data_IF_954266294305
#
_entry.id   IF_954266294305
#
_cell.length_a   1.000
_cell.length_b   1.000
_cell.length_c   1.000
_cell.angle_alpha   90.00
_cell.angle_beta   90.00
_cell.angle_gamma   90.00
#
_symmetry.space_group_name_H-M   'P 1'
#
loop_
_entity.id
_entity.type
_entity.pdbx_description
1 polymer ?
#
# COMPACT_ATOMS: atom_id res chain seq x y z
N UNK A 1 -1.80 -17.63 21.14
CA UNK A 1 -1.49 -17.68 19.56
C UNK A 1 -0.51 -18.66 19.47
N UNK A 2 0.59 -18.84 20.71
CA UNK A 2 1.71 -19.64 19.78
C UNK A 2 0.59 -21.54 20.43
N UNK A 3 0.20 -21.20 21.78
CA UNK A 3 -0.15 -22.64 21.46
C UNK A 3 -1.54 -23.13 21.34
N UNK A 4 -2.30 -22.04 20.26
CA UNK A 4 -3.01 -22.07 18.69
C UNK A 4 -2.86 -22.47 17.99
N UNK A 5 -1.16 -21.92 17.18
CA UNK A 5 -0.70 -22.95 16.49
C UNK A 5 0.13 -24.22 16.06
N UNK A 6 0.42 -24.40 17.92
CA UNK A 6 0.87 -25.81 18.28
C UNK A 6 -0.62 -26.94 18.06
N UNK A 7 -1.87 -26.36 18.14
CA UNK A 7 -2.94 -26.98 18.35
C UNK A 7 -3.27 -27.78 16.85
N UNK A 8 -2.87 -26.53 15.60
CA UNK A 8 -3.68 -26.81 14.30
C UNK A 8 -2.37 -27.23 14.07
N UNK A 9 -1.18 -27.53 14.14
CA UNK A 9 -0.20 -28.12 13.56
C UNK A 9 -0.48 -29.79 14.00
N UNK A 10 -0.51 -30.04 15.16
CA UNK A 10 -1.28 -31.24 15.74
C UNK A 10 -2.45 -31.87 14.88
N UNK A 11 -3.55 -31.40 15.04
CA UNK A 11 -4.61 -31.54 14.03
C UNK A 11 -4.12 -31.38 12.87
N UNK A 12 -3.53 -31.19 12.08
CA UNK A 12 -3.23 -31.15 10.94
C UNK A 12 -1.99 -31.99 10.32
N UNK A 13 -1.87 -32.93 11.82
CA UNK A 13 -0.23 -33.86 11.54
C UNK A 13 0.97 -33.28 10.78
N UNK A 14 1.03 -31.87 11.14
CA UNK A 14 2.11 -31.30 10.22
C UNK A 14 2.91 -30.72 11.90
N UNK A 15 4.19 -31.37 11.61
CA UNK A 15 5.16 -30.68 12.46
C UNK A 15 5.91 -29.68 12.23
N UNK A 16 6.17 -28.45 12.78
CA UNK A 16 6.93 -27.49 12.12
C UNK A 16 8.38 -27.48 12.23
N UNK A 17 9.32 -27.16 11.75
CA UNK A 17 11.20 -27.71 11.76
C UNK A 17 11.35 -26.21 12.15
N UNK A 18 10.30 -24.88 12.08
CA UNK A 18 10.66 -23.38 12.69
C UNK A 18 9.30 -23.33 12.77
N UNK A 19 9.66 -21.60 14.11
CA UNK A 19 8.50 -21.01 14.33
C UNK A 19 8.16 -20.13 13.87
N UNK A 20 7.36 -19.18 13.42
CA UNK A 20 6.95 -17.95 13.15
C UNK A 20 5.93 -17.08 14.36
N UNK A 21 6.87 -16.11 14.51
CA UNK A 21 6.16 -14.88 15.93
C UNK A 21 5.84 -13.89 15.04
N UNK A 22 4.79 -13.52 14.97
CA UNK A 22 4.00 -12.48 14.08
C UNK A 22 4.19 -10.71 14.92
N UNK A 23 4.87 -10.64 16.12
CA UNK A 23 4.77 -9.66 16.67
C UNK A 23 5.86 -9.38 17.76
N UNK A 24 6.26 -8.47 17.77
CA UNK A 24 7.41 -7.93 19.09
C UNK A 24 6.32 -7.13 20.01
N UNK A 25 5.02 -6.78 20.04
CA UNK A 25 4.87 -6.47 20.89
C UNK A 25 4.68 -6.78 22.60
N UNK A 26 4.87 -8.29 22.70
CA UNK A 26 5.53 -8.39 23.90
C UNK A 26 6.71 -9.27 23.37
N UNK A 27 7.90 -8.52 23.97
CA UNK A 27 8.98 -8.82 23.92
C UNK A 27 9.40 -9.93 24.79
N UNK A 28 8.96 -10.13 25.98
CA UNK A 28 9.30 -10.84 27.20
C UNK A 28 9.08 -12.19 26.41
N UNK A 29 7.60 -12.19 25.94
CA UNK A 29 7.38 -13.47 25.81
C UNK A 29 7.59 -13.76 24.49
N UNK A 30 8.65 -13.02 23.50
CA UNK A 30 8.88 -14.02 22.62
C UNK A 30 10.48 -14.59 22.84
N UNK A 31 11.39 -13.71 24.00
CA UNK A 31 12.41 -13.71 24.70
C UNK A 31 12.24 -15.11 25.15
N UNK A 32 11.40 -15.38 26.24
CA UNK A 32 11.34 -16.67 26.73
C UNK A 32 11.13 -17.75 26.56
N UNK A 33 10.00 -17.66 25.28
CA UNK A 33 9.59 -18.48 24.36
C UNK A 33 10.89 -19.02 23.14
N UNK A 34 11.78 -18.08 22.95
CA UNK A 34 13.03 -18.49 21.91
C UNK A 34 14.20 -19.39 22.73
N UNK A 35 14.15 -19.08 24.31
CA UNK A 35 15.32 -19.39 24.56
C UNK A 35 15.31 -21.00 25.40
N UNK A 36 13.47 -21.93 25.11
CA UNK A 36 13.83 -22.84 25.23
C UNK A 36 13.34 -24.11 24.31
N UNK A 37 13.95 -23.97 23.25
CA UNK A 37 13.36 -24.82 21.49
C UNK A 37 14.74 -25.35 21.31
N UNK A 38 14.36 -26.47 20.66
CA UNK A 38 15.58 -27.26 20.10
C UNK A 38 15.77 -26.49 18.38
N UNK A 39 15.55 -26.04 17.99
CA UNK A 39 14.92 -25.77 16.59
C UNK A 39 14.75 -23.83 16.30
N UNK A 40 15.35 -23.60 15.35
CA UNK A 40 15.55 -22.02 14.77
C UNK A 40 14.55 -21.73 14.30
N UNK A 41 14.28 -20.19 15.15
CA UNK A 41 13.15 -19.53 14.92
C UNK A 41 13.04 -18.57 14.08
N UNK A 42 11.59 -17.74 13.34
CA UNK A 42 11.93 -16.99 12.10
C UNK A 42 10.89 -15.87 12.95
N UNK A 43 11.15 -14.65 13.08
CA UNK A 43 10.68 -13.55 13.77
C UNK A 43 9.93 -12.46 12.47
N UNK A 44 8.70 -12.46 12.95
CA UNK A 44 8.00 -11.21 11.77
C UNK A 44 7.30 -9.70 12.41
N UNK A 45 8.64 -9.46 12.47
CA UNK A 45 8.14 -7.45 13.00
C UNK A 45 7.06 -6.96 11.85
N UNK A 46 6.03 -7.25 11.96
CA UNK A 46 4.85 -6.36 11.09
C UNK A 46 5.02 -4.95 11.85
N UNK A 47 4.59 -4.55 13.16
CA UNK A 47 4.72 -2.90 13.38
C UNK A 47 5.59 -2.51 13.67
N UNK A 48 7.06 -2.83 12.93
CA UNK A 48 7.96 -2.36 12.94
C UNK A 48 8.33 -0.88 12.49
N UNK A 49 7.65 0.28 12.93
CA UNK A 49 8.47 1.45 12.66
C UNK A 49 8.13 2.30 14.42
N UNK A 50 8.43 1.73 15.49
CA UNK A 50 8.22 2.26 16.69
C UNK A 50 9.33 2.49 17.34
N UNK A 51 9.59 3.33 17.53
CA UNK A 51 11.27 4.34 18.07
C UNK A 51 11.56 3.36 19.29
N UNK A 52 10.90 2.74 20.26
CA UNK A 52 10.80 2.18 21.50
C UNK A 52 11.24 0.13 21.29
N UNK A 53 12.70 -0.37 20.58
CA UNK A 53 13.02 -1.44 20.69
C UNK A 53 13.25 -1.69 22.00
N UNK A 54 12.28 -2.89 22.73
CA UNK A 54 13.22 -3.30 23.98
C UNK A 54 14.37 -3.81 24.52
N UNK A 55 15.16 -3.00 25.46
CA UNK A 55 16.13 -3.13 25.75
C UNK A 55 16.80 -4.81 25.50
N UNK A 56 15.83 -5.77 25.88
CA UNK A 56 15.85 -7.21 25.87
C UNK A 56 15.87 -8.03 24.40
N UNK A 57 15.68 -7.18 23.52
CA UNK A 57 15.41 -7.80 21.84
C UNK A 57 16.74 -7.55 21.71
N UNK A 58 17.95 -6.31 22.37
CA UNK A 58 19.35 -6.32 21.22
C UNK A 58 19.74 -7.61 21.32
N UNK A 59 19.86 -8.58 22.32
CA UNK A 59 20.87 -10.13 22.16
C UNK A 59 20.11 -10.49 20.86
N UNK A 60 18.85 -10.71 20.26
CA UNK A 60 17.90 -10.85 18.94
C UNK A 60 18.72 -10.26 18.36
N UNK A 61 18.81 -8.72 18.07
CA UNK A 61 19.26 -8.16 17.28
C UNK A 61 20.62 -8.31 16.59
N UNK A 62 21.50 -8.30 17.62
CA UNK A 62 22.52 -8.58 17.16
C UNK A 62 23.24 -9.62 16.76
N UNK A 63 22.37 -10.73 16.43
CA UNK A 63 22.54 -12.26 16.01
C UNK A 63 23.18 -13.23 17.11
N UNK A 64 22.95 -12.87 18.37
CA UNK A 64 23.49 -13.90 19.25
C UNK A 64 23.07 -14.35 19.81
N UNK A 65 21.68 -14.10 19.76
CA UNK A 65 20.84 -15.55 20.17
C UNK A 65 21.51 -16.64 19.39
N UNK A 66 21.31 -17.85 20.05
CA UNK A 66 21.37 -19.31 19.50
C UNK A 66 20.04 -19.82 18.61
N UNK A 67 18.99 -18.98 18.96
CA UNK A 67 17.63 -19.76 17.82
C UNK A 67 17.30 -19.08 17.03
N UNK A 68 17.13 -17.07 17.18
CA UNK A 68 17.17 -16.83 15.89
C UNK A 68 17.76 -16.46 15.00
N UNK A 69 17.57 -17.29 14.10
CA UNK A 69 18.44 -17.74 12.43
C UNK A 69 17.88 -16.33 11.59
N UNK A 70 16.47 -15.65 11.74
CA UNK A 70 16.23 -14.27 10.63
C UNK A 70 15.07 -13.89 11.55
N UNK A 71 15.19 -12.22 11.16
CA UNK A 71 13.82 -11.39 11.44
C UNK A 71 13.55 -10.97 10.26
N UNK A 72 12.06 -10.75 9.76
CA UNK A 72 11.59 -9.66 8.76
C UNK A 72 10.79 -8.88 8.82
N UNK A 73 11.01 -7.94 8.55
CA UNK A 73 10.76 -6.62 9.04
C UNK A 73 9.53 -6.48 7.32
N UNK A 74 8.82 -5.85 7.49
CA UNK A 74 7.97 -5.41 6.45
C UNK A 74 8.00 -4.02 5.72
N UNK A 75 8.16 -2.98 6.80
CA UNK A 75 8.57 -1.59 6.57
C UNK A 75 9.88 -1.19 6.04
N UNK A 76 9.99 -0.53 5.27
CA UNK A 76 11.71 0.16 5.18
C UNK A 76 12.52 0.61 5.76
N UNK A 77 11.36 1.22 6.41
CA UNK A 77 11.77 2.63 7.17
C UNK A 77 11.84 1.71 9.08
N UNK A 78 11.46 0.63 9.15
CA UNK A 78 11.65 -0.26 10.24
C UNK A 78 12.97 -1.01 9.55
N UNK A 79 13.56 -1.52 8.85
CA UNK A 79 14.58 -2.45 8.29
C UNK A 79 15.92 -1.24 8.87
N UNK A 80 15.47 -0.12 8.33
CA UNK A 80 16.56 1.22 8.28
C UNK A 80 17.05 1.46 9.62
N UNK A 81 16.27 1.64 10.31
CA UNK A 81 15.81 1.78 11.93
C UNK A 81 16.59 0.59 12.79
N UNK A 82 16.01 -0.28 12.39
CA UNK A 82 16.95 -1.78 13.30
C UNK A 82 18.58 -1.75 12.90
N UNK A 83 18.70 -1.25 11.46
CA UNK A 83 20.32 -1.60 10.89
C UNK A 83 20.89 0.08 11.53
N UNK A 84 20.15 0.87 12.29
CA UNK A 84 20.97 2.57 12.50
C UNK A 84 21.17 2.16 14.21
N UNK A 85 20.54 1.48 14.51
CA UNK A 85 20.67 0.53 16.17
C UNK A 85 21.75 -0.56 16.27
N UNK A 86 22.00 -0.70 15.37
CA UNK A 86 23.19 -1.69 15.14
C UNK A 86 22.75 -2.89 15.32
N UNK A 87 21.23 -3.62 14.49
CA UNK A 87 21.30 -4.75 14.01
C UNK A 87 22.21 -5.64 13.02
N UNK A 88 21.71 -6.45 12.97
CA UNK A 88 23.12 -7.69 12.45
C UNK A 88 22.75 -7.50 11.01
N UNK A 89 23.04 -7.51 10.03
CA UNK A 89 22.12 -7.28 8.67
C UNK A 89 22.06 -8.60 7.78
N UNK A 90 22.84 -9.40 8.55
CA UNK A 90 22.95 -11.17 8.46
C UNK A 90 21.45 -11.51 8.53
N UNK A 91 20.90 -11.25 9.79
CA UNK A 91 19.90 -12.00 10.54
C UNK A 91 18.59 -11.01 10.02
N UNK A 92 18.94 -9.46 9.96
CA UNK A 92 17.32 -8.66 9.51
C UNK A 92 17.12 -8.70 7.91
N UNK A 93 16.25 -9.12 7.59
CA UNK A 93 15.73 -9.09 6.15
C UNK A 93 14.68 -8.15 5.85
N UNK A 94 14.68 -7.31 4.77
CA UNK A 94 13.20 -7.01 4.55
C UNK A 94 12.51 -7.94 3.99
N UNK A 95 11.44 -7.80 3.90
CA UNK A 95 10.54 -8.82 3.84
C UNK A 95 9.22 -8.27 3.24
N UNK A 96 8.39 -7.29 2.44
CA UNK A 96 7.62 -6.69 2.10
C UNK A 96 5.88 -7.59 1.93
N UNK A 97 4.97 -6.83 0.98
CA UNK A 97 4.15 -7.26 1.45
C UNK A 97 3.36 -8.40 -0.17
N UNK A 98 2.98 -9.74 0.26
CA UNK A 98 2.11 -10.26 -1.05
C UNK A 98 0.78 -9.35 -1.11
N UNK A 99 0.73 -8.85 -2.26
CA UNK A 99 -0.58 -8.24 -2.69
C UNK A 99 -1.45 -9.06 -3.71
N UNK A 100 -2.28 -8.88 -3.49
CA UNK A 100 -3.33 -9.81 -4.51
C UNK A 100 -4.27 -8.61 -5.79
N UNK A 101 -3.58 -8.26 -6.86
CA UNK A 101 -3.88 -7.53 -8.01
C UNK A 101 -5.05 -8.12 -8.78
N UNK A 102 -6.20 -7.26 -8.61
CA UNK A 102 -7.21 -7.84 -9.16
C UNK A 102 -7.30 -6.99 -10.43
N UNK A 103 -6.68 -6.53 -11.47
CA UNK A 103 -6.65 -6.42 -12.73
C UNK A 103 -5.14 -6.28 -13.16
N UNK A 104 -4.97 -6.88 -14.26
CA UNK A 104 -3.78 -6.63 -14.84
C UNK A 104 -3.84 -4.98 -15.69
N UNK A 105 -2.37 -4.72 -15.87
CA UNK A 105 -2.41 -3.49 -16.46
C UNK A 105 -3.37 -3.27 -17.85
N UNK A 106 -3.76 -2.15 -18.20
CA UNK A 106 -4.83 -1.61 -19.22
C UNK A 106 -4.38 -0.62 -19.63
N UNK A 107 -4.59 0.05 -20.92
CA UNK A 107 -4.53 1.27 -21.48
C UNK A 107 -6.14 1.75 -21.88
N UNK A 108 -6.48 2.15 -20.82
CA UNK A 108 -8.37 2.46 -21.15
C UNK A 108 -8.11 4.15 -21.75
N UNK A 109 -7.24 5.19 -21.34
CA UNK A 109 -7.33 6.65 -21.14
C UNK A 109 -8.19 6.79 -20.17
N UNK A 110 -8.78 6.05 -18.98
CA UNK A 110 -9.79 6.07 -17.68
C UNK A 110 -9.68 6.87 -16.25
N UNK A 111 -9.45 8.04 -16.09
CA UNK A 111 -9.13 8.34 -14.85
C UNK A 111 -10.60 7.97 -14.08
N UNK A 112 -9.89 8.01 -12.76
CA UNK A 112 -10.90 7.74 -11.41
C UNK A 112 -10.60 8.64 -10.51
N UNK A 113 -12.02 9.46 -10.17
CA UNK A 113 -11.74 10.21 -8.95
C UNK A 113 -12.70 9.89 -7.77
N UNK A 114 -12.46 9.47 -6.60
CA UNK A 114 -13.44 9.05 -5.64
C UNK A 114 -13.66 10.54 -4.15
N UNK A 115 -15.05 10.45 -4.64
CA UNK A 115 -14.93 12.41 -3.37
C UNK A 115 -16.15 11.69 -2.49
N UNK A 116 -16.26 12.79 -1.18
CA UNK A 116 -17.30 12.72 -0.66
C UNK A 116 -17.59 14.23 -0.57
N UNK A 117 -17.21 14.78 -1.29
CA UNK A 117 -17.33 16.53 -1.49
C UNK A 117 -17.12 17.23 -2.61
N UNK A 118 -17.60 18.67 -3.06
CA UNK A 118 -17.35 19.17 -4.54
C UNK A 118 -15.90 19.92 -4.20
N UNK A 119 -15.30 19.52 -3.46
CA UNK A 119 -13.70 20.39 -2.70
C UNK A 119 -13.12 19.68 -3.52
N UNK A 120 -12.62 19.64 -4.77
CA UNK A 120 -11.73 18.56 -5.54
C UNK A 120 -10.47 19.38 -6.35
N UNK A 121 -9.71 19.30 -5.81
CA UNK A 121 -8.02 20.15 -6.20
C UNK A 121 -7.84 20.45 -7.71
N UNK A 122 -8.47 21.30 -8.53
CA UNK A 122 -7.38 21.25 -9.74
C UNK A 122 -8.57 20.51 -10.69
N UNK A 123 -9.19 20.45 -10.87
CA UNK A 123 -10.57 19.32 -11.72
C UNK A 123 -10.82 20.18 -12.79
N UNK A 124 -11.14 21.17 -12.80
CA UNK A 124 -11.59 21.89 -13.97
C UNK A 124 -10.35 22.15 -15.02
N UNK A 125 -9.12 22.70 -14.26
CA UNK A 125 -7.92 22.61 -15.13
C UNK A 125 -7.20 21.26 -15.88
N UNK A 126 -7.49 20.20 -15.38
CA UNK A 126 -7.17 18.52 -15.29
C UNK A 126 -8.17 18.18 -16.48
N UNK A 127 -9.85 18.90 -16.28
CA UNK A 127 -10.41 18.11 -17.57
C UNK A 127 -10.11 18.71 -19.01
N UNK A 128 -9.82 20.39 -18.66
CA UNK A 128 -9.96 21.03 -20.10
C UNK A 128 -8.28 21.06 -20.49
N UNK A 129 -7.56 20.18 -19.70
CA UNK A 129 -6.33 20.21 -20.62
C UNK A 129 -5.46 18.49 -20.97
N UNK A 130 -6.93 17.51 -20.91
CA UNK A 130 -6.73 16.47 -20.94
C UNK A 130 -8.00 15.82 -21.68
N UNK A 131 -8.38 16.48 -22.73
CA UNK A 131 -9.53 16.30 -23.89
C UNK A 131 -10.08 14.79 -23.98
N UNK A 132 -8.49 13.68 -24.37
CA UNK A 132 -8.83 12.83 -24.71
C UNK A 132 -8.69 11.66 -23.32
N UNK A 133 -8.47 12.14 -22.34
CA UNK A 133 -9.11 10.90 -21.38
C UNK A 133 -10.40 11.32 -20.71
N UNK A 134 -10.89 10.44 -19.88
CA UNK A 134 -12.36 10.22 -19.60
C UNK A 134 -12.28 10.55 -18.04
N UNK A 135 -12.97 11.23 -17.42
CA UNK A 135 -12.81 11.52 -16.29
C UNK A 135 -13.98 11.02 -15.08
N UNK A 136 -14.20 10.09 -14.19
CA UNK A 136 -14.94 9.61 -13.88
C UNK A 136 -14.97 9.72 -12.16
N UNK A 137 -16.01 10.67 -12.20
CA UNK A 137 -15.87 11.06 -10.72
C UNK A 137 -17.45 10.54 -10.39
N UNK A 138 -16.49 9.86 -8.57
CA UNK A 138 -17.58 8.95 -7.95
C UNK A 138 -18.12 9.33 -6.51
N UNK A 139 -19.22 9.48 -5.98
CA UNK A 139 -19.52 9.78 -4.95
C UNK A 139 -20.30 8.71 -4.11
N UNK A 140 -20.41 8.48 -3.24
CA UNK A 140 -21.18 7.84 -1.89
C UNK A 140 -22.60 8.52 -1.61
N UNK A 141 -22.61 9.56 -1.97
CA UNK A 141 -23.78 10.52 -1.67
C UNK A 141 -23.97 10.55 -2.95
N UNK A 142 -25.34 12.22 -3.06
CA UNK A 142 -25.54 12.97 -4.04
C UNK A 142 -24.55 14.08 -4.10
N UNK A 143 -24.43 14.35 -5.54
CA UNK A 143 -23.51 15.41 -5.48
C UNK A 143 -23.82 16.68 -5.70
N UNK A 144 -23.09 17.95 -5.16
CA UNK A 144 -23.43 19.61 -5.01
C UNK A 144 -23.81 19.94 -6.59
N UNK A 145 -24.92 21.05 -6.75
CA UNK A 145 -24.61 21.39 -7.97
C UNK A 145 -23.79 21.97 -8.84
N UNK A 146 -22.57 22.50 -7.89
CA UNK A 146 -21.50 22.65 -8.30
C UNK A 146 -20.60 21.45 -8.98
N UNK A 147 -20.76 20.56 -8.28
CA UNK A 147 -19.88 19.41 -9.13
C UNK A 147 -20.87 18.68 -10.32
N UNK A 148 -22.04 18.82 -10.36
CA UNK A 148 -22.52 18.41 -10.91
C UNK A 148 -22.87 19.03 -12.77
N UNK A 149 -22.18 20.62 -12.33
CA UNK A 149 -21.86 21.75 -13.57
C UNK A 149 -20.70 21.24 -14.37
N UNK A 150 -19.89 20.01 -14.08
CA UNK A 150 -18.93 19.36 -15.04
C UNK A 150 -19.78 18.48 -15.43
N UNK A 151 -20.82 17.58 -15.63
CA UNK A 151 -21.48 17.25 -17.03
C UNK A 151 -21.35 17.84 -18.20
N UNK A 152 -21.30 19.20 -17.87
CA UNK A 152 -20.84 20.23 -19.78
C UNK A 152 -19.62 19.57 -19.86
N UNK A 153 -18.42 19.15 -19.47
CA UNK A 153 -17.49 18.30 -20.52
C UNK A 153 -17.72 16.77 -20.60
N UNK A 154 -17.81 17.03 -22.44
CA UNK A 154 -17.82 15.59 -22.64
C UNK A 154 -16.82 14.81 -22.41
N UNK A 155 -16.13 14.79 -21.96
CA UNK A 155 -15.21 13.60 -21.22
C UNK A 155 -14.83 14.08 -19.74
N UNK A 156 -16.13 14.01 -18.78
CA UNK A 156 -16.69 13.85 -17.53
C UNK A 156 -17.81 13.32 -17.38
N UNK A 157 -17.99 11.77 -16.90
CA UNK A 157 -18.60 11.15 -15.91
C UNK A 157 -18.89 11.10 -14.77
N UNK A 158 -20.07 11.16 -14.37
CA UNK A 158 -20.36 11.99 -12.72
C UNK A 158 -21.22 10.62 -12.74
N UNK A 159 -21.09 10.05 -11.25
CA UNK A 159 -21.53 8.99 -10.88
C UNK A 159 -21.85 9.28 -9.44
N UNK A 160 -23.10 10.25 -9.05
CA UNK A 160 -23.95 10.40 -7.48
C UNK A 160 -24.65 9.21 -6.94
N UNK A 161 -24.33 8.67 -5.83
CA UNK A 161 -24.52 7.98 -4.92
C UNK A 161 -24.48 6.86 -5.33
N UNK A 162 -23.04 6.58 -6.00
CA UNK A 162 -22.37 5.34 -6.52
C UNK A 162 -22.37 4.51 -5.16
N UNK A 163 -23.02 3.19 -5.98
CA UNK A 163 -23.39 1.59 -5.80
C UNK A 163 -21.37 0.77 -5.48
N UNK A 164 -21.21 0.31 -4.79
CA UNK A 164 -20.00 -0.47 -4.54
C UNK A 164 -19.61 -1.77 -5.72
N UNK A 165 -20.79 -1.89 -6.19
CA UNK A 165 -20.59 -2.22 -7.78
C UNK A 165 -20.17 -1.35 -8.84
N UNK A 166 -20.88 -0.76 -8.87
CA UNK A 166 -20.21 0.12 -9.92
C UNK A 166 -18.85 1.16 -9.54
N UNK A 167 -18.27 1.10 -8.09
CA UNK A 167 -17.01 1.93 -7.72
C UNK A 167 -16.17 0.89 -8.23
N UNK A 168 -16.32 -0.56 -7.63
CA UNK A 168 -15.40 -1.51 -8.08
C UNK A 168 -15.36 -1.98 -9.89
N UNK A 169 -16.32 -1.67 -10.67
CA UNK A 169 -16.36 -1.52 -12.22
C UNK A 169 -15.63 -0.51 -12.32
N UNK A 170 -15.66 0.38 -11.72
CA UNK A 170 -14.70 2.01 -12.18
C UNK A 170 -12.95 1.70 -11.80
N UNK A 171 -12.92 0.79 -10.65
CA UNK A 171 -11.43 0.47 -10.64
C UNK A 171 -10.72 -0.66 -11.44
N UNK A 172 -11.48 -1.41 -11.89
CA UNK A 172 -11.61 -2.17 -12.97
C UNK A 172 -11.03 -1.94 -14.64
N UNK A 173 -11.73 -0.42 -14.60
CA UNK A 173 -11.78 0.02 -16.11
C UNK A 173 -10.99 1.07 -15.71
N UNK A 174 -10.21 1.58 -14.96
CA UNK A 174 -9.64 3.22 -15.18
C UNK A 174 -8.38 2.82 -14.86
N UNK A 175 -7.06 3.64 -15.68
CA UNK A 175 -5.89 3.02 -15.74
C UNK A 175 -5.29 4.09 -14.47
N UNK A 176 -5.93 5.38 -14.23
CA UNK A 176 -5.47 6.28 -13.52
C UNK A 176 -6.03 6.67 -12.29
N UNK A 177 -5.62 6.60 -10.76
CA UNK A 177 -6.25 7.70 -10.10
C UNK A 177 -6.52 8.50 -9.34
N UNK A 178 -6.63 9.83 -9.50
CA UNK A 178 -6.20 11.00 -8.46
C UNK A 178 -7.10 10.92 -7.58
N UNK A 179 -5.79 11.04 -6.35
CA UNK A 179 -6.28 11.18 -4.96
C UNK A 179 -5.94 13.27 -4.89
N UNK A 180 -7.33 14.09 -5.60
CA UNK A 180 -7.54 15.43 -5.04
C UNK A 180 -8.57 15.60 -4.76
N UNK A 181 -9.28 14.76 -3.90
CA UNK A 181 -10.10 15.66 -3.00
C UNK A 181 -9.46 15.76 -1.75
N UNK A 182 -9.68 16.56 -0.70
CA UNK A 182 -9.78 17.34 0.43
C UNK A 182 -10.38 16.42 1.33
N UNK A 183 -11.68 16.46 1.57
CA UNK A 183 -12.06 15.49 2.93
C UNK A 183 -11.86 14.23 2.63
N UNK A 184 -12.37 13.11 3.86
CA UNK A 184 -11.73 11.90 4.09
C UNK A 184 -11.64 11.22 2.78
N UNK A 185 -11.00 10.18 3.04
CA UNK A 185 -10.97 9.26 1.72
C UNK A 185 -12.38 8.05 1.84
N UNK A 186 -12.80 8.00 0.74
CA UNK A 186 -14.04 6.85 0.85
C UNK A 186 -13.64 5.78 0.33
N UNK A 187 -13.88 4.65 0.87
CA UNK A 187 -13.92 3.10 0.85
C UNK A 187 -12.28 3.02 1.04
N UNK A 188 -11.22 3.02 0.95
CA UNK A 188 -9.97 3.16 1.49
C UNK A 188 -9.42 3.37 -0.03
N UNK A 189 -10.21 4.16 -0.79
CA UNK A 189 -9.79 4.63 -2.41
C UNK A 189 -8.39 4.42 -3.21
N UNK A 190 -8.00 4.79 -2.23
CA UNK A 190 -5.96 5.02 -2.86
C UNK A 190 -5.48 3.32 -2.80
N UNK A 191 -5.84 2.70 -1.70
CA UNK A 191 -5.25 1.43 -1.21
C UNK A 191 -6.47 1.02 -2.23
N UNK A 192 -7.51 0.60 -2.56
CA UNK A 192 -8.14 0.02 -3.89
C UNK A 192 -7.49 0.30 -4.93
N UNK A 193 -7.61 1.46 -5.43
CA UNK A 193 -6.63 1.48 -6.59
C UNK A 193 -5.15 0.89 -6.78
N UNK A 194 -4.55 1.09 -5.84
CA UNK A 194 -3.06 0.62 -5.69
C UNK A 194 -3.71 -1.34 -6.42
N UNK A 195 -4.47 -1.66 -5.34
CA UNK A 195 -4.81 -3.21 -5.70
C UNK A 195 -5.60 -3.52 -6.69
N UNK A 196 -6.16 -2.85 -7.65
CA UNK A 196 -6.90 -2.44 -9.11
C UNK A 196 -5.64 -2.15 -10.18
N UNK A 197 -4.61 -1.92 -9.79
CA UNK A 197 -3.15 -1.66 -10.37
C UNK A 197 -3.21 0.03 -11.19
N UNK A 198 -4.18 1.03 -10.84
CA UNK A 198 -4.29 2.26 -11.20
C UNK A 198 -2.67 3.16 -10.90
N UNK A 199 -2.84 3.43 -11.63
CA UNK A 199 -1.41 4.71 -11.58
C UNK A 199 -1.57 5.73 -10.35
N UNK A 200 -1.61 6.20 -8.93
CA UNK A 200 -1.94 7.14 -8.37
C UNK A 200 -0.93 8.48 -8.77
N UNK A 201 -1.84 9.01 -8.59
CA UNK A 201 -0.87 10.54 -8.60
C UNK A 201 -2.03 11.52 -7.48
N UNK A 202 -1.73 12.63 -7.26
CA UNK A 202 -2.16 13.89 -6.07
C UNK A 202 -1.42 14.85 -5.47
N UNK A 203 -2.27 15.66 -5.18
CA UNK A 203 -1.98 17.05 -4.72
C UNK A 203 -1.04 16.97 -2.97
N UNK A 204 0.07 17.76 -2.72
CA UNK A 204 0.48 17.51 -1.33
C UNK A 204 -0.67 17.60 -0.67
N UNK A 205 -1.20 18.40 -0.54
CA UNK A 205 -2.70 18.40 0.28
C UNK A 205 -3.87 17.81 0.14
N UNK A 206 -3.96 16.86 -1.10
CA UNK A 206 -4.72 15.74 -0.95
C UNK A 206 -4.48 14.12 -0.93
N UNK A 207 -3.23 14.03 -1.10
CA UNK A 207 -2.82 12.85 -0.57
C UNK A 207 -2.93 12.07 0.64
N UNK A 208 -4.09 10.60 0.68
CA UNK A 208 -4.41 10.36 1.81
C UNK A 208 -3.20 8.90 2.14
N UNK A 209 -2.85 8.46 1.44
CA UNK A 209 -2.00 7.28 1.66
C UNK A 209 -1.19 7.46 0.71
N UNK A 210 0.47 8.47 1.99
CA UNK A 210 1.56 7.89 0.58
C UNK A 210 2.39 6.57 0.31
N UNK A 211 1.96 6.07 1.02
CA UNK A 211 2.24 4.39 1.00
C UNK A 211 2.15 3.53 -0.36
N UNK A 212 0.96 4.29 -1.26
CA UNK A 212 0.88 3.62 -2.54
C UNK A 212 0.91 4.22 -3.29
N UNK A 213 1.33 5.83 -3.65
CA UNK A 213 2.03 7.00 -4.28
C UNK A 213 3.14 7.37 -4.31
N UNK A 214 4.13 7.11 -5.76
CA UNK A 214 5.55 7.40 -6.05
C UNK A 214 5.47 8.89 -5.06
N UNK A 215 6.35 9.31 -4.79
CA UNK A 215 7.11 10.60 -3.66
C UNK A 215 6.85 11.82 -5.51
N UNK A 216 6.98 11.16 -6.22
CA UNK A 216 7.32 12.53 -7.84
C UNK A 216 6.18 12.53 -8.53
N UNK A 217 5.16 11.65 -7.85
CA UNK A 217 3.71 11.48 -8.29
C UNK A 217 2.80 11.92 -7.29
N UNK A 218 3.48 13.16 -6.40
CA UNK A 218 2.88 13.70 -5.41
C UNK A 218 3.13 15.61 -5.21
N UNK A 219 2.25 16.66 -6.70
CA UNK A 219 2.72 17.23 -6.87
C UNK A 219 2.22 18.82 -5.96
N UNK A 220 3.06 19.79 -6.43
CA UNK A 220 1.95 20.74 -5.53
C UNK A 220 0.90 21.44 -6.89
N UNK A 221 0.24 21.96 -5.90
CA UNK A 221 -1.54 22.24 -6.95
C UNK A 221 -1.34 23.33 -8.14
N UNK A 222 0.09 24.20 -7.67
CA UNK A 222 0.16 25.04 -8.56
C UNK A 222 1.19 24.54 -9.97
N UNK A 223 1.70 23.50 -9.82
CA UNK A 223 2.68 22.42 -10.68
C UNK A 223 1.70 21.43 -11.12
N UNK A 224 0.47 21.71 -11.33
CA UNK A 224 -0.59 20.45 -12.02
C UNK A 224 -0.05 20.36 -13.39
N UNK A 225 0.64 20.85 -14.31
CA UNK A 225 1.06 20.81 -15.39
C UNK A 225 1.73 19.67 -15.48
N UNK A 226 2.82 19.41 -14.31
CA UNK A 226 3.67 18.33 -14.16
C UNK A 226 2.92 16.64 -14.29
N UNK A 227 1.55 16.63 -13.43
CA UNK A 227 0.44 15.60 -13.63
C UNK A 227 -0.11 15.30 -14.97
N UNK A 228 -0.08 16.63 -15.63
CA UNK A 228 -0.50 15.99 -16.82
C UNK A 228 0.51 15.89 -17.61
N UNK A 229 1.69 15.93 -17.75
CA UNK A 229 2.61 15.58 -18.55
C UNK A 229 2.40 14.15 -17.74
N UNK A 230 2.63 13.59 -17.08
CA UNK A 230 2.51 11.93 -16.28
C UNK A 230 1.63 11.20 -16.94
N UNK A 231 0.27 12.03 -17.21
CA UNK A 231 -0.93 11.02 -17.72
C UNK A 231 -0.66 11.21 -19.07
N UNK A 232 -0.32 12.37 -19.55
CA UNK A 232 0.03 11.89 -21.05
C UNK A 232 1.35 11.13 -21.74
N UNK A 233 1.70 10.58 -20.63
CA UNK A 233 3.32 10.32 -21.31
C UNK A 233 2.63 8.35 -21.21
N UNK A 234 1.40 8.15 -21.60
CA UNK A 234 1.34 6.48 -21.50
C UNK A 234 2.26 5.58 -21.66
N UNK A 235 3.14 5.32 -22.32
CA UNK A 235 4.65 5.33 -22.99
C UNK A 235 5.21 4.36 -21.73
N UNK A 236 5.10 5.28 -20.41
CA UNK A 236 5.96 4.90 -19.21
C UNK A 236 4.67 4.42 -18.18
N UNK A 237 3.55 4.20 -18.65
CA UNK A 237 2.30 3.53 -17.41
C UNK A 237 2.86 2.55 -16.75
N UNK A 238 3.53 1.82 -17.40
CA UNK A 238 3.67 0.37 -17.12
C UNK A 238 4.93 0.27 -15.91
N UNK A 239 5.88 1.00 -16.54
CA UNK A 239 7.18 1.36 -15.97
C UNK A 239 6.65 1.94 -14.58
N UNK A 240 6.02 2.90 -14.55
CA UNK A 240 5.26 3.72 -13.32
C UNK A 240 4.20 2.88 -12.46
N UNK A 241 3.39 1.47 -12.83
CA UNK A 241 3.37 1.05 -11.78
C UNK A 241 3.83 -0.07 -11.50
N UNK A 242 4.79 -0.41 -12.46
CA UNK A 242 6.04 -1.69 -11.14
C UNK A 242 6.70 -0.96 -10.25
N UNK A 243 7.28 0.66 -10.52
CA UNK A 243 8.20 1.21 -9.73
C UNK A 243 7.21 1.65 -8.33
N UNK A 244 5.79 1.69 -8.40
CA UNK A 244 4.70 2.21 -7.35
C UNK A 244 4.62 1.02 -6.43
N UNK A 245 4.32 -0.16 -7.45
CA UNK A 245 4.30 -1.73 -6.61
C UNK A 245 5.67 -1.78 -5.77
N UNK A 246 7.00 -1.51 -6.22
CA UNK A 246 8.48 -1.89 -5.34
C UNK A 246 8.47 -0.55 -4.47
N UNK A 247 7.99 0.44 -4.78
CA UNK A 247 7.98 1.81 -3.41
C UNK A 247 6.98 1.01 -2.40
N UNK A 248 5.67 0.14 -2.79
CA UNK A 248 5.21 -0.39 -1.70
C UNK A 248 5.40 -1.56 -1.39
N UNK A 249 6.78 -2.17 -1.71
CA UNK A 249 7.37 -3.37 -0.82
C UNK A 249 6.59 -4.74 -1.20
N UNK A 250 5.98 -4.59 -2.53
CA UNK A 250 5.31 -5.91 -3.07
C UNK A 250 6.81 -7.01 -3.23
N UNK A 251 6.11 -7.99 -2.84
CA UNK A 251 7.18 -9.74 -2.97
C UNK A 251 6.11 -10.75 -3.45
N UNK A 252 6.39 -11.80 -4.03
CA UNK A 252 5.74 -12.49 -4.83
C UNK A 252 6.07 -13.42 -3.87
N UNK A 253 4.71 -14.90 -3.94
CA UNK A 253 4.22 -16.19 -3.21
C UNK A 253 5.93 -16.58 -2.42
N UNK A 254 6.65 -16.64 -3.67
CA UNK A 254 7.76 -17.53 -3.96
C UNK A 254 8.85 -17.13 -2.56
N UNK A 255 9.30 -15.85 -2.78
CA UNK A 255 10.07 -15.44 -1.54
C UNK A 255 9.99 -15.24 -0.18
N UNK A 256 8.32 -15.46 0.08
CA UNK A 256 7.31 -16.29 1.62
C UNK A 256 8.04 -17.58 1.68
N UNK A 257 7.76 -18.64 0.04
CA UNK A 257 7.51 -19.98 0.32
C UNK A 257 9.52 -20.57 0.75
N UNK A 258 10.46 -19.89 0.42
CA UNK A 258 11.50 -19.65 0.35
C UNK A 258 11.80 -19.43 2.17
N UNK A 259 11.25 -18.81 3.18
CA UNK A 259 11.87 -18.14 4.44
C UNK A 259 11.76 -19.96 5.49
#
# INVERSE_FOLDING_TARGET
KVEFAKHLFTELDVYPTRLFYNSLSNPFFVSESLEDRDHSDVLFWQEGYREDIPGNMQVILDGNSRRTSKIYVQKKEAYEKLIELGANSNIVKPLGYVYNFEKENGHSNNVLICTNSDHIEKLDELVNSLPNMKFHVCALTEMSQKLMSFEKYDNVHLYPGCKASEILHLFNTCDYYLDINYENEIVDATKEAFLHNLLILGFNQTIHSRKYVLPDFVFDANDYQNMISVILDASHLDINLERQRNMAMTQNVQDYRNI
#
